data_IF_039464050771
#
_entry.id   IF_039464050771
#
_cell.length_a   1.000
_cell.length_b   1.000
_cell.length_c   1.000
_cell.angle_alpha   90.00
_cell.angle_beta   90.00
_cell.angle_gamma   90.00
#
_symmetry.space_group_name_H-M   'P 1'
#
loop_
_entity.id
_entity.type
_entity.pdbx_description
1 polymer ?
#
# COMPACT_ATOMS: atom_id res chain seq x y z
N UNK A 1 8.60 15.90 72.98
CA UNK A 1 9.43 15.49 71.75
C UNK A 1 8.21 15.83 70.71
N UNK A 2 8.59 16.57 69.56
CA UNK A 2 7.51 16.88 68.26
C UNK A 2 8.49 16.67 67.03
N UNK A 3 8.63 16.10 66.13
CA UNK A 3 8.85 16.14 65.29
C UNK A 3 7.99 16.32 63.75
N UNK A 4 8.17 16.96 62.91
CA UNK A 4 7.26 17.68 61.93
C UNK A 4 8.21 16.75 60.69
N UNK A 5 6.98 16.22 59.66
CA UNK A 5 6.98 15.51 59.05
C UNK A 5 6.18 16.18 57.53
N UNK A 6 7.14 17.13 56.77
CA UNK A 6 6.46 17.88 55.60
C UNK A 6 6.27 16.92 54.26
N UNK A 7 5.68 16.87 53.63
CA UNK A 7 5.23 16.23 52.09
C UNK A 7 6.18 16.69 51.73
N UNK A 8 7.00 15.67 50.74
CA UNK A 8 7.61 15.81 49.98
C UNK A 8 7.16 15.47 48.50
N UNK A 9 5.76 15.32 48.37
CA UNK A 9 5.05 14.91 47.35
C UNK A 9 5.29 15.80 45.69
N UNK A 10 5.97 17.12 45.93
CA UNK A 10 5.85 17.89 44.86
C UNK A 10 7.04 17.09 44.20
N UNK A 11 8.30 17.08 44.69
CA UNK A 11 9.75 16.41 44.25
C UNK A 11 9.60 15.04 43.85
N UNK A 12 8.30 14.06 44.46
CA UNK A 12 8.34 12.60 43.78
C UNK A 12 7.99 12.71 42.71
N UNK A 13 6.47 13.57 42.70
CA UNK A 13 5.87 13.77 41.42
C UNK A 13 6.33 14.54 40.17
N UNK A 14 6.77 15.47 40.86
CA UNK A 14 8.45 16.16 39.42
C UNK A 14 8.63 15.23 38.75
N UNK A 15 9.49 13.93 39.37
CA UNK A 15 10.94 13.15 39.15
C UNK A 15 9.64 11.37 38.41
N UNK A 16 8.73 11.14 38.97
CA UNK A 16 7.88 10.53 38.23
C UNK A 16 7.31 10.94 37.24
N UNK A 17 7.06 12.16 36.89
CA UNK A 17 5.93 12.71 35.45
C UNK A 17 7.27 12.92 34.33
N UNK A 18 8.36 13.07 34.40
CA UNK A 18 9.22 13.07 34.27
C UNK A 18 9.78 12.33 33.69
N UNK A 19 10.14 10.60 34.45
CA UNK A 19 10.12 9.32 34.11
C UNK A 19 9.04 9.20 32.90
N UNK A 20 7.77 9.62 33.29
CA UNK A 20 6.43 8.91 32.33
C UNK A 20 6.83 9.37 31.24
N UNK A 21 6.69 11.05 31.12
CA UNK A 21 7.14 11.91 29.55
C UNK A 21 8.12 11.69 29.41
N UNK A 22 9.63 10.90 29.30
CA UNK A 22 10.66 10.81 28.66
C UNK A 22 10.76 9.26 28.18
N UNK A 23 9.88 8.28 29.07
CA UNK A 23 10.05 6.73 28.83
C UNK A 23 9.03 6.21 28.34
N UNK A 24 8.16 6.68 29.17
CA UNK A 24 6.94 5.35 29.24
C UNK A 24 5.91 6.09 27.99
N UNK A 25 5.41 7.51 27.56
CA UNK A 25 4.96 8.07 26.80
C UNK A 25 5.47 7.51 25.25
N UNK A 26 6.45 7.84 25.24
CA UNK A 26 7.43 7.10 23.58
C UNK A 26 7.30 5.79 23.71
N UNK A 27 7.62 5.26 24.43
CA UNK A 27 6.91 3.86 24.78
C UNK A 27 6.00 2.86 24.36
N UNK A 28 5.00 3.76 25.06
CA UNK A 28 3.55 2.99 24.49
C UNK A 28 3.04 3.85 23.43
N UNK A 29 3.05 4.82 22.80
CA UNK A 29 3.01 5.20 21.68
C UNK A 29 3.70 4.66 20.10
N UNK A 30 4.89 4.12 20.61
CA UNK A 30 5.61 3.50 19.42
C UNK A 30 4.75 2.33 19.69
N UNK A 31 4.85 1.22 20.32
CA UNK A 31 4.06 0.36 20.45
C UNK A 31 2.45 -0.06 20.05
N UNK A 32 1.79 1.08 19.94
CA UNK A 32 0.48 1.79 19.34
C UNK A 32 0.54 1.74 17.80
N UNK A 33 1.84 2.67 17.81
CA UNK A 33 1.40 2.81 16.24
C UNK A 33 2.42 1.79 15.69
N UNK A 34 2.95 0.62 16.07
CA UNK A 34 3.03 -0.34 15.18
C UNK A 34 1.77 -1.85 15.06
N UNK A 35 0.71 -1.65 16.80
CA UNK A 35 0.11 -2.68 16.39
C UNK A 35 -1.17 -2.27 15.77
N UNK A 36 -1.09 -1.03 15.62
CA UNK A 36 -1.96 -0.11 14.35
C UNK A 36 -1.49 -0.64 12.94
N UNK A 37 -0.64 0.13 12.74
CA UNK A 37 0.24 -0.62 11.29
C UNK A 37 0.15 -2.01 10.74
N UNK A 38 0.39 -3.18 11.96
CA UNK A 38 -0.39 -4.30 11.70
C UNK A 38 -1.36 -4.59 11.69
N UNK A 39 -2.42 -3.69 12.28
CA UNK A 39 -3.93 -4.24 11.88
C UNK A 39 -4.28 -3.74 10.66
N UNK A 40 -3.77 -2.34 10.25
CA UNK A 40 -4.13 -1.85 8.57
C UNK A 40 -3.34 -2.43 7.84
N UNK A 41 -2.21 -3.23 7.75
CA UNK A 41 -1.45 -4.14 7.05
C UNK A 41 -2.63 -5.18 6.72
N UNK A 42 -3.42 -6.31 7.97
CA UNK A 42 -3.94 -7.40 8.32
C UNK A 42 -5.31 -6.96 7.16
N UNK A 43 -5.72 -5.96 7.96
CA UNK A 43 -7.15 -5.55 7.20
C UNK A 43 -6.90 -5.36 5.64
N UNK A 44 -5.90 -4.66 5.07
CA UNK A 44 -5.81 -4.09 3.80
C UNK A 44 -5.73 -5.92 3.27
N UNK A 45 -4.83 -6.88 3.51
CA UNK A 45 -4.49 -7.96 2.99
C UNK A 45 -5.77 -8.63 2.96
N UNK A 46 -6.56 -8.89 4.15
CA UNK A 46 -7.74 -9.79 4.19
C UNK A 46 -8.89 -9.09 3.65
N UNK A 47 -9.18 -7.74 3.38
CA UNK A 47 -10.61 -7.16 3.21
C UNK A 47 -10.40 -6.34 1.62
N UNK A 48 -9.77 -4.90 1.82
CA UNK A 48 -9.00 -4.35 1.17
C UNK A 48 -8.84 -4.49 -0.05
N UNK A 49 -7.84 -5.46 -0.11
CA UNK A 49 -7.44 -5.97 -1.32
C UNK A 49 -8.54 -6.59 -2.42
N UNK A 50 -8.91 -7.97 -1.60
CA UNK A 50 -9.30 -8.61 -2.22
C UNK A 50 -11.49 -8.17 -2.51
N UNK A 51 -11.52 -7.18 -1.71
CA UNK A 51 -12.70 -6.52 -1.83
C UNK A 51 -12.77 -5.51 -3.59
N UNK A 52 -11.14 -5.16 -3.93
CA UNK A 52 -10.77 -4.30 -4.84
C UNK A 52 -10.52 -4.58 -5.87
N UNK A 53 -10.08 -6.12 -5.87
CA UNK A 53 -9.37 -6.61 -7.21
C UNK A 53 -10.08 -8.22 -7.33
N UNK A 54 -9.98 -8.48 -8.67
CA UNK A 54 -9.87 -10.30 -8.75
C UNK A 54 -8.50 -10.66 -8.31
N UNK A 55 -8.86 -11.51 -7.30
CA UNK A 55 -7.55 -11.87 -6.74
C UNK A 55 -7.04 -13.40 -7.56
N UNK A 56 -6.06 -13.38 -8.61
CA UNK A 56 -5.49 -14.56 -8.58
C UNK A 56 -4.36 -14.64 -8.21
N UNK A 57 -3.76 -13.99 -7.92
CA UNK A 57 -2.20 -14.47 -6.69
C UNK A 57 -2.91 -14.63 -4.99
N UNK A 58 -2.98 -15.15 -4.48
CA UNK A 58 -3.93 -14.93 -2.96
C UNK A 58 -2.21 -14.26 -2.23
N UNK A 59 -0.60 -14.41 -2.44
CA UNK A 59 0.42 -13.98 -1.54
C UNK A 59 0.69 -13.07 -2.13
N UNK A 60 0.14 -12.16 -3.18
CA UNK A 60 0.34 -10.98 -3.85
C UNK A 60 0.47 -9.72 -2.66
N UNK A 61 -0.51 -9.83 -1.96
CA UNK A 61 -0.90 -8.52 -1.06
C UNK A 61 -0.10 -8.73 -0.11
N UNK A 62 0.05 -9.87 0.97
CA UNK A 62 0.71 -10.55 2.22
C UNK A 62 2.20 -9.79 1.44
N UNK A 63 2.81 -10.02 -0.29
CA UNK A 63 4.12 -9.88 -0.11
C UNK A 63 4.22 -8.56 -0.28
N UNK A 64 3.13 -7.73 -0.67
CA UNK A 64 3.40 -6.22 -1.10
C UNK A 64 3.45 -5.53 -0.19
N UNK A 65 2.43 -5.79 0.95
CA UNK A 65 2.48 -4.70 1.94
C UNK A 65 3.70 -5.26 3.27
N UNK A 66 3.89 -3.85 3.96
CA UNK A 66 4.73 -4.14 5.15
C UNK A 66 4.93 -2.94 5.33
N UNK A 67 5.37 -3.29 7.03
CA UNK A 67 5.36 -2.32 7.79
C UNK A 67 6.53 -1.54 7.91
N UNK A 68 6.85 -0.86 8.28
CA UNK A 68 7.99 -0.29 9.12
C UNK A 68 7.57 0.44 10.34
N UNK A 69 8.21 -0.26 11.27
CA UNK A 69 7.83 0.29 12.49
C UNK A 69 8.74 1.34 13.27
N UNK A 70 7.59 1.73 14.41
CA UNK A 70 7.79 2.99 14.99
C UNK A 70 8.81 2.64 16.40
N UNK A 71 9.44 3.27 16.74
CA UNK A 71 10.52 3.33 18.13
C UNK A 71 10.36 4.47 18.79
N UNK A 72 10.82 4.44 20.03
CA UNK A 72 10.40 5.71 21.27
C UNK A 72 11.10 6.89 20.53
N UNK A 73 12.56 6.75 19.91
CA UNK A 73 12.99 8.28 19.01
C UNK A 73 12.25 8.78 18.28
N UNK A 74 11.65 8.02 16.93
CA UNK A 74 10.98 7.81 15.78
C UNK A 74 9.23 7.35 16.32
N UNK A 75 8.39 7.96 16.62
CA UNK A 75 7.42 7.93 16.54
C UNK A 75 6.33 8.15 14.94
N UNK A 76 7.11 7.38 14.23
CA UNK A 76 6.21 7.06 13.10
C UNK A 76 6.47 5.89 12.42
N UNK A 77 5.52 5.05 12.24
CA UNK A 77 5.47 4.03 11.88
C UNK A 77 4.62 4.03 9.99
N UNK A 78 5.31 2.86 8.83
CA UNK A 78 4.49 3.28 7.64
C UNK A 78 4.17 1.61 7.18
N UNK A 79 2.75 2.07 6.25
CA UNK A 79 2.53 0.33 5.98
C UNK A 79 2.65 1.01 4.28
N UNK A 80 3.05 0.17 3.58
CA UNK A 80 3.86 0.40 2.76
C UNK A 80 4.02 -0.72 1.28
N UNK A 81 3.59 -0.75 0.19
CA UNK A 81 4.29 -1.58 -0.82
C UNK A 81 5.63 -1.88 -0.72
N UNK A 82 6.35 -2.70 -0.15
CA UNK A 82 7.42 -3.03 -0.57
C UNK A 82 8.09 -3.61 -2.42
N UNK A 83 6.96 -4.18 -2.92
CA UNK A 83 7.08 -4.48 -4.31
C UNK A 83 7.34 -3.31 -5.07
N UNK A 84 7.15 -1.81 -5.16
CA UNK A 84 7.10 -0.79 -5.29
C UNK A 84 6.21 -0.87 -6.38
N UNK A 85 5.04 -1.44 -6.65
CA UNK A 85 4.31 -1.00 -7.87
C UNK A 85 3.83 0.34 -7.78
N UNK A 86 3.56 0.93 -8.96
CA UNK A 86 3.09 2.28 -8.85
C UNK A 86 1.27 1.90 -9.50
N UNK A 87 1.10 0.41 -9.64
CA UNK A 87 -0.43 0.33 -10.27
C UNK A 87 -1.02 0.82 -9.20
N UNK A 88 -0.60 -0.07 -7.77
CA UNK A 88 -1.52 0.19 -6.67
C UNK A 88 -1.58 1.72 -6.32
N UNK A 89 -1.19 2.13 -5.96
CA UNK A 89 -0.97 3.27 -5.59
C UNK A 89 -1.61 4.61 -6.03
N UNK A 90 -2.00 4.38 -7.94
CA UNK A 90 -3.10 4.53 -9.09
C UNK A 90 -4.51 4.18 -8.88
N UNK A 91 -4.42 3.12 -8.32
CA UNK A 91 -5.84 2.40 -8.40
C UNK A 91 -6.43 2.77 -6.49
N UNK A 92 -5.44 3.69 -5.50
CA UNK A 92 -5.90 4.09 -4.76
C UNK A 92 -6.18 5.88 -4.79
N UNK A 93 -5.14 6.47 -5.63
CA UNK A 93 -5.71 7.54 -5.81
C UNK A 93 -6.55 8.07 -7.04
N UNK A 94 -6.34 6.95 -8.04
CA UNK A 94 -7.13 7.18 -9.14
C UNK A 94 -6.00 8.17 -10.28
N UNK A 95 -7.48 8.56 -10.80
CA UNK A 95 -6.90 9.78 -12.00
C UNK A 95 -6.24 9.43 -13.20
N UNK A 96 -5.39 10.06 -13.98
CA UNK A 96 -4.87 9.94 -15.35
C UNK A 96 -3.69 9.66 -15.56
N UNK A 97 -3.57 8.32 -16.17
CA UNK A 97 -2.77 7.03 -16.51
C UNK A 97 -1.96 7.74 -17.39
N UNK A 98 -1.01 8.69 -17.54
CA UNK A 98 0.21 9.12 -18.63
C UNK A 98 0.92 7.97 -19.19
N UNK A 99 1.96 8.10 -20.87
CA UNK A 99 2.10 6.95 -20.96
C UNK A 99 4.03 7.63 -20.80
N UNK A 100 4.53 7.07 -20.94
CA UNK A 100 6.54 7.27 -21.00
C UNK A 100 7.14 7.30 -22.04
N UNK A 101 5.74 7.69 -23.00
CA UNK A 101 6.06 7.73 -24.66
C UNK A 101 5.05 8.91 -25.27
N UNK A 102 4.78 8.35 -26.65
CA UNK A 102 3.65 8.74 -26.95
C UNK A 102 2.02 8.08 -26.74
N UNK A 103 2.01 7.04 -26.63
CA UNK A 103 0.53 6.42 -26.48
C UNK A 103 1.20 5.54 -25.20
N UNK A 104 -0.29 4.79 -24.70
CA UNK A 104 -0.56 3.51 -23.37
C UNK A 104 -0.66 2.63 -24.58
N UNK A 105 -0.33 1.41 -24.67
CA UNK A 105 -0.40 0.37 -25.04
C UNK A 105 -1.23 -0.72 -24.27
N UNK A 106 -2.74 -0.39 -24.98
CA UNK A 106 -3.96 -1.56 -23.71
C UNK A 106 -3.75 -3.03 -24.91
N UNK A 107 -3.43 -3.95 -24.11
CA UNK A 107 -3.70 -5.13 -24.69
C UNK A 107 -5.23 -5.64 -25.15
N UNK A 108 -5.65 -6.64 -26.30
CA UNK A 108 -6.88 -6.97 -26.72
C UNK A 108 -6.85 -8.39 -25.93
N UNK A 109 -8.23 -8.94 -26.11
CA UNK A 109 -8.62 -10.29 -25.84
C UNK A 109 -7.87 -11.10 -26.67
N UNK A 110 -6.99 -10.74 -27.53
CA UNK A 110 -6.21 -11.68 -28.32
C UNK A 110 -4.41 -11.51 -27.97
N UNK A 111 -4.48 -10.89 -27.01
CA UNK A 111 -3.08 -10.94 -26.01
C UNK A 111 -3.30 -11.87 -25.38
N UNK A 112 -3.49 -13.28 -24.85
CA UNK A 112 -3.40 -13.91 -24.06
C UNK A 112 -2.27 -13.66 -22.72
N UNK A 113 -2.58 -13.46 -21.30
CA UNK A 113 -2.41 -13.16 -20.20
C UNK A 113 -1.60 -14.92 -19.91
N UNK A 114 -0.93 -14.11 -18.48
CA UNK A 114 -0.11 -15.77 -17.96
C UNK A 114 -1.44 -15.88 -16.73
N UNK A 115 -1.48 -16.80 -16.05
CA UNK A 115 -2.42 -17.48 -14.92
C UNK A 115 -2.36 -16.29 -14.21
N UNK A 116 -1.41 -15.15 -13.75
CA UNK A 116 -1.25 -14.53 -12.79
C UNK A 116 -1.72 -13.13 -13.11
N UNK A 117 -2.59 -13.09 -14.33
CA UNK A 117 -3.02 -11.57 -15.21
C UNK A 117 -2.05 -11.06 -16.00
N UNK A 118 -0.51 -11.31 -15.95
CA UNK A 118 -0.24 -10.33 -16.56
C UNK A 118 0.12 -10.70 -18.14
N UNK A 119 0.40 -9.35 -18.62
CA UNK A 119 1.11 -10.01 -20.20
C UNK A 119 2.55 -10.51 -20.16
N UNK A 120 2.70 -11.48 -20.59
CA UNK A 120 3.66 -12.05 -21.00
C UNK A 120 5.24 -11.49 -21.62
N UNK A 121 6.31 -11.41 -21.40
CA UNK A 121 7.37 -10.34 -21.62
C UNK A 121 7.40 -10.45 -23.58
N UNK A 122 7.41 -11.74 -24.04
CA UNK A 122 7.31 -12.08 -25.48
C UNK A 122 6.19 -11.38 -25.91
N UNK A 123 4.79 -10.90 -25.43
CA UNK A 123 3.95 -10.40 -25.67
C UNK A 123 3.79 -9.01 -25.55
N UNK A 124 4.43 -8.39 -24.71
CA UNK A 124 4.84 -6.95 -24.16
C UNK A 124 4.96 -6.02 -26.01
N UNK A 125 4.08 -4.76 -25.80
CA UNK A 125 4.20 -3.85 -27.25
C UNK A 125 6.03 -4.36 -28.37
N UNK A 126 6.72 -4.05 -27.18
CA UNK A 126 7.93 -3.37 -27.81
C UNK A 126 8.45 -5.03 -28.11
N UNK A 127 8.14 -6.20 -27.95
CA UNK A 127 9.22 -7.49 -27.73
C UNK A 127 8.28 -8.38 -29.32
N UNK A 128 6.65 -7.83 -29.85
CA UNK A 128 5.99 -8.51 -30.15
C UNK A 128 6.41 -8.61 -31.47
N UNK A 129 7.38 -10.14 -32.16
CA UNK A 129 7.43 -10.22 -33.11
C UNK A 129 6.11 -10.15 -34.56
N UNK A 130 7.03 -9.57 -35.27
CA UNK A 130 5.78 -9.05 -36.66
C UNK A 130 4.52 -8.47 -36.41
N UNK A 131 4.92 -7.07 -36.14
CA UNK A 131 4.00 -6.17 -35.59
C UNK A 131 4.17 -5.13 -35.70
N UNK A 132 3.44 -4.09 -36.27
CA UNK A 132 3.17 -3.05 -36.82
C UNK A 132 1.98 -1.90 -36.28
N UNK A 133 2.26 -0.41 -36.08
CA UNK A 133 1.38 0.39 -35.73
C UNK A 133 0.96 0.76 -36.79
N UNK A 134 -0.77 1.06 -37.31
CA UNK A 134 -1.79 0.80 -38.23
C UNK A 134 -3.03 1.92 -37.51
N UNK A 135 -3.45 2.00 -38.12
CA UNK A 135 -4.75 3.70 -38.12
C UNK A 135 -5.67 2.59 -37.76
N UNK A 136 -6.26 2.64 -36.40
CA UNK A 136 -7.66 1.90 -36.00
C UNK A 136 -8.86 2.29 -36.75
N UNK A 137 -8.90 2.43 -38.05
CA UNK A 137 -10.48 3.07 -38.29
C UNK A 137 -10.47 4.43 -38.32
N UNK A 138 -9.36 5.58 -38.19
CA UNK A 138 -9.94 6.71 -37.62
C UNK A 138 -10.28 7.14 -35.80
N UNK A 139 -10.09 6.20 -35.38
CA UNK A 139 -10.40 5.95 -33.75
C UNK A 139 -8.82 5.98 -32.96
N UNK A 140 -7.70 5.87 -33.91
CA UNK A 140 -6.29 6.33 -33.00
C UNK A 140 -5.39 5.40 -33.64
N UNK A 141 -4.29 4.91 -33.10
CA UNK A 141 -3.35 3.92 -33.89
C UNK A 141 -3.62 2.00 -32.28
N UNK A 142 -3.63 1.86 -33.24
CA UNK A 142 -3.27 0.02 -32.90
C UNK A 142 -1.60 -0.39 -33.19
N UNK A 143 -1.44 -1.27 -32.51
CA UNK A 143 -0.29 -2.70 -32.85
C UNK A 143 -1.07 -3.62 -33.53
N UNK A 144 -1.24 -4.01 -34.71
CA UNK A 144 -1.42 -5.19 -35.71
C UNK A 144 -0.25 -6.06 -35.57
N UNK A 145 -0.45 -7.25 -35.16
CA UNK A 145 0.47 -8.94 -35.21
C UNK A 145 -0.13 -9.29 -36.32
N UNK A 146 1.19 -10.00 -37.35
CA UNK A 146 0.68 -11.01 -38.33
C UNK A 146 1.29 -12.53 -37.49
N UNK A 147 0.16 -13.21 -37.91
CA UNK A 147 0.58 -14.63 -37.25
C UNK A 147 0.18 -15.87 -38.41
N UNK A 148 0.08 -16.84 -37.99
CA UNK A 148 -0.43 -17.89 -38.86
C UNK A 148 0.59 -18.35 -40.04
N UNK A 149 0.74 -19.18 -40.69
CA UNK A 149 1.45 -20.11 -41.91
C UNK A 149 1.56 -18.23 -42.57
N UNK A 150 3.43 -18.41 -42.62
CA UNK A 150 3.91 -17.44 -43.22
C UNK A 150 3.19 -16.09 -43.18
N UNK A 151 2.46 -15.83 -41.75
CA UNK A 151 2.21 -14.40 -41.51
C UNK A 151 1.06 -13.85 -42.15
N UNK A 152 0.17 -14.95 -42.58
CA UNK A 152 -0.77 -14.28 -43.79
C UNK A 152 -2.38 -13.61 -42.86
N UNK A 153 -2.31 -14.00 -41.48
CA UNK A 153 -3.67 -13.70 -40.61
C UNK A 153 -2.91 -12.35 -39.72
N UNK A 154 -3.67 -11.09 -39.97
CA UNK A 154 -3.90 -9.95 -38.75
C UNK A 154 -4.63 -9.99 -37.50
N UNK A 155 -4.02 -9.66 -36.81
CA UNK A 155 -5.11 -9.48 -35.80
C UNK A 155 -4.53 -8.20 -34.81
N UNK A 156 -5.58 -7.43 -33.81
CA UNK A 156 -5.38 -6.40 -33.50
C UNK A 156 -5.03 -6.21 -31.62
N UNK A 157 -3.38 -6.39 -31.85
CA UNK A 157 -2.70 -6.70 -30.79
C UNK A 157 -3.22 -5.99 -29.75
N UNK A 158 -3.12 -4.76 -29.74
CA UNK A 158 -2.86 -3.38 -28.75
C UNK A 158 -4.02 -2.06 -29.61
N UNK A 159 -4.05 -1.67 -28.25
CA UNK A 159 -4.92 -0.62 -29.19
C UNK A 159 -3.80 0.64 -28.20
N UNK A 160 -3.82 1.62 -29.18
CA UNK A 160 -2.49 2.84 -28.49
C UNK A 160 -3.73 3.89 -28.12
N UNK A 161 -3.92 4.35 -26.76
CA UNK A 161 -4.07 5.40 -26.33
C UNK A 161 -3.28 6.32 -25.83
N UNK A 162 -4.03 7.93 -25.87
CA UNK A 162 -2.69 9.01 -25.60
C UNK A 162 -3.03 8.86 -23.87
N UNK A 163 -4.14 8.68 -23.46
CA UNK A 163 -4.04 8.90 -21.88
C UNK A 163 -4.99 7.57 -21.74
N UNK A 164 -5.14 7.02 -20.49
CA UNK A 164 -6.16 6.21 -19.88
C UNK A 164 -6.72 6.81 -18.03
N UNK A 165 -7.96 6.92 -17.87
CA UNK A 165 -8.72 6.75 -16.75
C UNK A 165 -8.62 5.83 -15.91
N UNK A 166 -7.98 5.96 -14.71
CA UNK A 166 -7.96 4.83 -13.51
C UNK A 166 -8.89 5.75 -12.87
N UNK A 167 -9.79 4.77 -12.40
CA UNK A 167 -10.86 4.87 -11.12
C UNK A 167 -10.35 4.33 -9.74
N UNK A 168 -10.80 5.16 -9.21
CA UNK A 168 -10.34 4.97 -7.36
C UNK A 168 -11.36 3.96 -7.25
N UNK A 169 -10.52 2.85 -6.84
CA UNK A 169 -11.32 1.06 -6.90
C UNK A 169 -10.80 0.85 -5.16
N UNK A 170 -9.17 0.73 -5.06
CA UNK A 170 -8.50 0.64 -4.01
C UNK A 170 -8.77 1.49 -2.73
N UNK A 171 -9.70 1.43 -1.94
CA UNK A 171 -9.22 2.29 -0.82
C UNK A 171 -8.92 1.98 0.56
N UNK A 172 -7.68 2.21 0.23
CA UNK A 172 -6.74 1.91 1.17
C UNK A 172 -6.29 3.36 2.27
N UNK A 173 -6.22 3.88 1.74
CA UNK A 173 -6.32 5.69 2.59
C UNK A 173 -7.23 5.52 3.57
N UNK A 174 -8.87 5.28 3.11
CA UNK A 174 -9.83 5.50 3.65
C UNK A 174 -9.85 4.57 4.55
N UNK A 175 -9.62 2.98 4.37
CA UNK A 175 -10.12 2.14 5.23
C UNK A 175 -8.23 2.15 6.31
N UNK A 176 -7.10 2.40 5.90
CA UNK A 176 -5.84 2.75 6.59
C UNK A 176 -6.54 3.34 7.71
N UNK A 177 -7.20 4.93 7.59
CA UNK A 177 -7.60 5.74 8.49
C UNK A 177 -8.56 5.45 9.33
N UNK A 178 -9.61 4.64 9.22
CA UNK A 178 -10.96 3.81 9.92
C UNK A 178 -10.27 3.17 11.06
N UNK A 179 -9.46 2.23 10.46
CA UNK A 179 -8.62 1.33 10.89
C UNK A 179 -7.97 1.96 12.32
N UNK A 180 -7.14 3.46 11.86
CA UNK A 180 -6.46 4.12 12.74
C UNK A 180 -7.02 4.55 13.59
N UNK A 181 -8.64 5.04 13.07
CA UNK A 181 -9.11 5.51 14.67
C UNK A 181 -10.06 5.17 15.57
N UNK A 182 -10.06 3.54 15.06
CA UNK A 182 -10.47 2.45 15.52
C UNK A 182 -9.89 1.68 16.36
N UNK A 183 -8.62 1.60 16.48
CA UNK A 183 -7.52 0.54 16.76
C UNK A 183 -6.57 1.04 17.83
N UNK A 184 -6.26 2.66 17.13
CA UNK A 184 -5.00 3.34 18.00
C UNK A 184 -5.43 3.57 19.03
N UNK A 185 -6.49 4.25 19.75
CA UNK A 185 -6.70 4.36 20.78
C UNK A 185 -6.94 3.49 21.98
N UNK A 186 -7.25 2.42 21.46
CA UNK A 186 -7.33 0.75 22.09
C UNK A 186 -5.55 0.64 22.52
N UNK A 187 -4.95 0.63 21.61
CA UNK A 187 -3.96 -0.02 21.51
C UNK A 187 -2.60 0.93 22.19
N UNK A 188 -2.78 2.37 22.27
CA UNK A 188 -2.57 3.36 23.00
C UNK A 188 -2.75 3.34 24.95
N UNK A 189 -3.79 3.04 25.23
CA UNK A 189 -3.94 2.66 26.26
C UNK A 189 -3.72 1.43 27.14
N UNK A 190 -3.97 0.41 26.49
CA UNK A 190 -3.13 -1.15 26.48
C UNK A 190 -1.42 -0.98 26.75
N UNK A 191 -0.86 -0.25 25.93
CA UNK A 191 0.64 -0.22 25.64
C UNK A 191 0.93 1.30 27.31
N UNK A 192 0.45 1.98 27.12
CA UNK A 192 0.58 3.25 28.42
C UNK A 192 0.40 1.76 29.91
N UNK A 193 -0.99 1.50 29.53
CA UNK A 193 -0.81 0.76 31.12
C UNK A 193 -0.05 -0.40 31.39
N UNK A 194 0.84 -0.82 30.29
CA UNK A 194 1.42 -1.50 30.26
C UNK A 194 2.91 -1.14 30.74
N UNK A 195 3.36 0.12 30.26
CA UNK A 195 4.74 0.75 30.46
C UNK A 195 4.35 1.66 31.51
N UNK A 196 3.32 2.10 32.57
CA UNK A 196 3.26 2.48 33.70
C UNK A 196 3.45 1.25 34.52
N UNK A 197 2.83 -0.13 34.53
CA UNK A 197 3.08 -1.11 35.21
C UNK A 197 4.46 -1.76 35.13
N UNK A 198 5.20 -1.33 34.15
CA UNK A 198 6.86 -2.20 34.21
C UNK A 198 7.55 -0.92 34.34
N UNK A 199 7.29 0.19 34.72
CA UNK A 199 8.61 1.10 35.19
C UNK A 199 9.01 1.37 36.10
N UNK A 200 10.29 0.39 36.45
CA UNK A 200 10.44 0.89 37.84
C UNK A 200 10.96 2.19 37.62
N UNK A 201 11.04 3.05 39.45
CA UNK A 201 11.11 4.19 39.84
C UNK A 201 12.56 4.45 39.55
#
# INVERSE_FOLDING_TARGET
MQIKVDSQIGSVLGTFIRGLAKRQLPYATANAINSTCFDIRDHTVKHTYPDSFEVRNKNFARAAFRVDKANKRRLVGRVYDRLQRRWLERQARGGTKRPHGSNLAIPTSNIKRTASGRVGVAKRPRNLRNAFVADLNGKGKAVYQRYGRKGRKLRLAYVLEPRARVGKRFSFYEDATTVTNKRFPKHFSRAFAHAVRTSKG
#
